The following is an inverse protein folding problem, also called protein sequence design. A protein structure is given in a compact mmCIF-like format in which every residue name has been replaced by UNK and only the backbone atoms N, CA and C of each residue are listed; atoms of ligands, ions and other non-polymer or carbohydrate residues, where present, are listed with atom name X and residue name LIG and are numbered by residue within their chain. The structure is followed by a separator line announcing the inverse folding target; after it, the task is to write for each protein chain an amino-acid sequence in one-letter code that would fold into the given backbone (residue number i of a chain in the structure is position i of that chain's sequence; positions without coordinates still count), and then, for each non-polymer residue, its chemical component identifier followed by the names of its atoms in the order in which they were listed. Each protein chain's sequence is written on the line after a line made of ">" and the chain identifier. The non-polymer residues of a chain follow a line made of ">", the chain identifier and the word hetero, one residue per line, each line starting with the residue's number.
data_IF_329060449978
#
_entry.id   IF_329060449978
#
_cell.length_a   1.000
_cell.length_b   1.000
_cell.length_c   1.000
_cell.angle_alpha   90.00
_cell.angle_beta   90.00
_cell.angle_gamma   90.00
#
_symmetry.space_group_name_H-M   'P 1'
#
loop_
_entity.id
_entity.type
_entity.pdbx_description
1 polymer ?
#
# COMPACT_ATOMS: atom_id res chain seq x y z
N UNK A 1 12.39 5.75 13.57
CA UNK A 1 11.09 5.53 12.55
C UNK A 1 10.54 3.94 12.90
N UNK A 2 9.17 4.25 12.59
CA UNK A 2 8.23 3.34 13.34
C UNK A 2 8.38 2.09 12.02
N UNK A 3 8.30 0.82 12.91
CA UNK A 3 7.82 -0.06 12.00
C UNK A 3 7.01 -1.23 12.18
N UNK A 4 6.31 -1.43 10.69
CA UNK A 4 5.15 -2.05 10.60
C UNK A 4 5.49 -3.53 9.91
N UNK A 5 4.43 -4.07 9.91
CA UNK A 5 4.11 -5.94 10.09
C UNK A 5 3.30 -6.08 8.79
N UNK A 6 3.75 -6.96 8.32
CA UNK A 6 2.57 -7.42 7.31
C UNK A 6 2.05 -8.54 8.19
N UNK A 7 1.05 -9.32 8.15
CA UNK A 7 0.16 -10.41 8.98
C UNK A 7 -0.27 -11.08 7.43
N UNK A 8 -0.22 -12.29 7.05
CA UNK A 8 -1.10 -12.95 6.26
C UNK A 8 -2.54 -13.76 7.18
N UNK A 9 -3.36 -13.87 6.58
CA UNK A 9 -4.77 -13.93 7.18
C UNK A 9 -4.30 -15.10 7.92
N UNK A 10 -3.76 -16.47 7.67
CA UNK A 10 -3.81 -17.46 8.17
C UNK A 10 -3.39 -17.22 10.13
N UNK A 11 -2.74 -16.15 10.31
CA UNK A 11 -2.15 -15.64 11.72
C UNK A 11 -3.32 -14.74 12.15
N UNK A 12 -4.11 -13.72 11.08
CA UNK A 12 -4.90 -13.06 11.58
C UNK A 12 -6.06 -14.25 12.70
N UNK A 13 -6.35 -15.26 11.96
CA UNK A 13 -7.10 -15.69 12.07
C UNK A 13 -7.55 -16.64 13.16
N UNK A 14 -6.17 -16.98 13.54
CA UNK A 14 -5.77 -17.88 14.41
C UNK A 14 -5.39 -17.18 15.66
N UNK A 15 -4.66 -15.77 15.15
CA UNK A 15 -3.75 -15.55 16.65
C UNK A 15 -3.47 -13.99 16.67
N UNK A 16 -5.12 -13.61 15.92
CA UNK A 16 -5.33 -11.73 16.37
C UNK A 16 -5.28 -11.27 17.57
N UNK A 17 -5.87 -11.53 18.43
CA UNK A 17 -6.00 -11.40 20.25
C UNK A 17 -4.63 -11.86 20.83
N UNK A 18 -3.46 -12.87 20.25
CA UNK A 18 -2.38 -12.58 21.01
C UNK A 18 -1.29 -11.74 20.05
N UNK A 19 -1.24 -11.67 18.91
CA UNK A 19 -0.39 -10.91 18.18
C UNK A 19 -0.86 -9.54 18.28
N UNK A 20 -1.62 -9.00 18.31
CA UNK A 20 -1.63 -7.44 18.89
C UNK A 20 -1.48 -7.15 20.05
N UNK A 21 -1.69 -7.11 21.08
CA UNK A 21 -0.54 -6.93 22.05
C UNK A 21 0.29 -7.13 22.27
N UNK A 22 0.86 -7.96 21.34
CA UNK A 22 2.49 -8.60 21.65
C UNK A 22 2.57 -7.26 20.71
N UNK A 23 2.51 -6.97 18.96
CA UNK A 23 3.10 -6.07 18.82
C UNK A 23 3.50 -4.48 19.39
N UNK A 24 2.14 -4.53 19.94
CA UNK A 24 2.48 -3.15 20.72
C UNK A 24 3.53 -3.09 22.03
N UNK A 25 3.59 -3.82 22.58
CA UNK A 25 4.20 -4.65 23.43
C UNK A 25 5.98 -4.16 22.72
N UNK A 26 6.04 -4.48 21.55
CA UNK A 26 7.90 -4.19 20.53
C UNK A 26 7.33 -3.16 20.07
N UNK A 27 6.75 -2.17 20.07
CA UNK A 27 6.52 -0.60 19.76
C UNK A 27 6.57 -0.53 18.13
N UNK A 28 5.65 -1.64 17.60
CA UNK A 28 5.05 -1.48 15.93
C UNK A 28 4.22 -0.63 16.34
N UNK A 29 4.01 0.05 15.13
CA UNK A 29 3.26 1.34 14.81
C UNK A 29 2.14 0.75 14.22
N UNK A 30 2.39 -0.14 13.33
CA UNK A 30 1.11 -0.60 12.42
C UNK A 30 1.18 -1.87 11.94
N UNK A 31 0.19 -2.49 11.43
CA UNK A 31 0.04 -3.83 10.50
C UNK A 31 -1.03 -3.81 9.25
N UNK A 32 -0.18 -4.62 8.57
CA UNK A 32 -0.68 -4.56 7.18
C UNK A 32 -1.37 -6.07 6.77
N UNK A 33 -2.67 -6.30 6.86
CA UNK A 33 -3.55 -7.45 6.83
C UNK A 33 -3.11 -7.60 5.18
N UNK A 34 -2.82 -9.30 5.33
CA UNK A 34 -3.06 -9.70 3.60
C UNK A 34 -3.87 -10.83 3.67
N UNK A 35 -3.65 -11.22 2.37
CA UNK A 35 -4.88 -12.39 2.04
C UNK A 35 -5.88 -12.12 2.26
N UNK A 36 -6.56 -11.24 2.75
CA UNK A 36 -7.70 -11.48 3.24
C UNK A 36 -9.10 -11.84 2.87
N UNK A 37 -9.59 -12.53 3.37
CA UNK A 37 -11.21 -13.05 2.68
C UNK A 37 -12.16 -11.21 2.58
N UNK A 38 -12.71 -11.37 1.72
CA UNK A 38 -13.94 -10.66 1.55
C UNK A 38 -15.38 -10.84 0.35
N UNK A 39 -16.02 -10.09 0.16
CA UNK A 39 -17.14 -10.27 -0.18
C UNK A 39 -18.81 -10.47 0.39
N UNK A 40 -18.26 -11.61 1.35
CA UNK A 40 -19.09 -12.30 2.29
C UNK A 40 -19.47 -11.28 3.65
N UNK A 41 -20.44 -11.16 4.10
CA UNK A 41 -20.38 -10.45 5.39
C UNK A 41 -20.33 -10.89 6.47
N UNK A 42 -19.29 -12.13 6.76
CA UNK A 42 -18.85 -12.83 7.99
C UNK A 42 -17.52 -12.16 7.97
N UNK A 43 -16.70 -12.04 6.64
CA UNK A 43 -15.42 -11.86 6.11
C UNK A 43 -15.52 -10.25 6.37
N UNK A 44 -16.47 -9.70 6.03
CA UNK A 44 -16.32 -8.21 6.24
C UNK A 44 -16.72 -7.78 7.87
N UNK A 45 -17.45 -8.39 8.48
CA UNK A 45 -17.56 -8.24 9.71
C UNK A 45 -16.42 -8.41 10.36
N UNK A 46 -15.84 -9.73 10.23
CA UNK A 46 -14.54 -9.96 10.67
C UNK A 46 -13.67 -8.99 10.48
N UNK A 47 -13.24 -8.66 9.53
CA UNK A 47 -12.24 -7.26 8.74
C UNK A 47 -12.27 -6.20 9.96
N UNK A 48 -13.68 -6.03 10.02
CA UNK A 48 -14.15 -4.45 10.54
C UNK A 48 -13.93 -5.00 12.51
N UNK A 49 -13.86 -6.02 13.15
CA UNK A 49 -13.32 -6.38 14.54
C UNK A 49 -12.25 -6.54 14.12
N UNK A 50 -11.46 -6.91 13.03
CA UNK A 50 -9.53 -6.71 13.38
C UNK A 50 -9.26 -5.20 13.28
N UNK A 51 -10.05 -4.17 13.13
CA UNK A 51 -9.16 -2.82 13.06
C UNK A 51 -9.93 -2.43 14.26
N UNK A 52 -11.22 -2.45 14.48
CA UNK A 52 -11.19 -2.29 15.76
C UNK A 52 -10.52 -2.86 17.30
N UNK A 53 -10.21 -3.76 17.04
CA UNK A 53 -8.87 -4.99 18.13
C UNK A 53 -7.47 -3.85 17.83
N UNK A 54 -7.45 -3.63 17.03
CA UNK A 54 -5.72 -2.80 16.28
C UNK A 54 -6.06 -1.55 16.97
N UNK A 55 -7.04 -0.71 16.83
CA UNK A 55 -7.37 0.43 17.45
C UNK A 55 -7.10 0.48 19.03
N UNK A 56 -7.47 -0.60 19.82
CA UNK A 56 -7.24 -0.53 21.19
C UNK A 56 -6.09 -0.61 21.86
N UNK A 57 -5.21 -0.97 20.93
CA UNK A 57 -3.41 -1.41 21.06
C UNK A 57 -2.85 0.01 20.28
N UNK A 58 -3.74 1.16 19.95
CA UNK A 58 -2.99 1.86 19.32
C UNK A 58 -2.11 1.73 17.99
N UNK A 59 -2.45 0.66 17.24
CA UNK A 59 -1.93 0.30 15.68
C UNK A 59 -2.83 0.62 14.61
N UNK A 60 -2.44 1.50 13.77
CA UNK A 60 -2.24 1.68 12.52
C UNK A 60 -2.18 0.63 11.35
N UNK A 61 -3.65 0.44 10.78
CA UNK A 61 -3.99 -0.75 10.06
C UNK A 61 -4.01 -0.55 8.65
N UNK A 62 -3.62 -1.25 7.86
CA UNK A 62 -3.90 -1.38 6.16
C UNK A 62 -4.11 -2.68 5.83
N UNK A 63 -5.42 -2.94 5.17
CA UNK A 63 -6.45 -3.76 4.71
C UNK A 63 -6.04 -4.35 3.09
N UNK A 64 -5.03 -5.30 2.82
CA UNK A 64 -4.83 -5.56 1.50
C UNK A 64 -5.28 -6.40 0.60
N UNK A 65 -5.20 -6.79 -0.10
CA UNK A 65 -5.87 -7.17 -1.48
C UNK A 65 -7.37 -6.64 -2.07
N UNK A 66 -8.43 -7.31 -1.96
CA UNK A 66 -9.56 -6.91 -2.46
C UNK A 66 -10.49 -5.93 -1.35
N UNK A 67 -10.31 -5.70 -0.53
CA UNK A 67 -11.10 -4.79 0.19
C UNK A 67 -11.15 -3.70 -0.49
N UNK A 68 -12.27 -2.80 0.12
CA UNK A 68 -12.94 -1.65 -0.47
C UNK A 68 -13.38 -0.36 0.07
N UNK A 69 -12.78 0.56 0.39
CA UNK A 69 -13.33 2.07 1.13
C UNK A 69 -14.59 1.82 1.58
N UNK A 70 -15.42 1.67 2.59
CA UNK A 70 -16.72 1.39 3.07
C UNK A 70 -17.11 2.33 4.05
N UNK A 71 -16.11 3.39 4.08
CA UNK A 71 -16.32 4.43 4.93
C UNK A 71 -16.13 4.22 6.56
N UNK A 72 -15.54 3.32 6.54
CA UNK A 72 -15.17 2.70 8.05
C UNK A 72 -13.87 3.35 8.55
N UNK A 73 -12.86 3.74 7.79
CA UNK A 73 -12.16 4.66 8.20
C UNK A 73 -12.68 5.98 8.82
N UNK A 74 -13.72 6.38 8.96
CA UNK A 74 -14.47 7.57 9.19
C UNK A 74 -14.85 7.69 10.67
N UNK A 75 -14.80 6.19 11.15
CA UNK A 75 -14.99 5.74 12.49
C UNK A 75 -14.14 5.43 13.36
N UNK A 76 -13.10 4.84 12.32
CA UNK A 76 -12.20 4.24 13.04
C UNK A 76 -10.86 4.24 12.69
N UNK A 77 -10.30 5.73 12.50
CA UNK A 77 -9.15 6.51 11.57
C UNK A 77 -7.86 5.16 12.12
N UNK A 78 -7.54 4.76 12.69
CA UNK A 78 -6.62 3.73 12.50
C UNK A 78 -6.51 2.79 11.18
N UNK A 79 -7.37 2.90 10.80
CA UNK A 79 -7.37 2.22 9.78
C UNK A 79 -6.97 3.35 8.19
N UNK A 80 -5.85 3.37 7.70
CA UNK A 80 -4.99 4.17 7.12
C UNK A 80 -5.49 4.32 6.10
N UNK A 81 -5.55 3.28 5.44
CA UNK A 81 -5.93 2.96 4.22
C UNK A 81 -5.72 1.19 3.69
N UNK A 82 -6.44 1.46 2.73
CA UNK A 82 -6.98 -0.44 1.72
C UNK A 82 -6.57 -0.62 0.24
N UNK A 83 -6.00 -1.18 -0.42
CA UNK A 83 -6.08 -1.80 -1.64
C UNK A 83 -7.18 -1.77 -2.20
N UNK A 84 -7.71 -2.41 -2.59
CA UNK A 84 -8.87 -2.82 -3.59
C UNK A 84 -8.84 -1.62 -4.58
N UNK A 85 -7.75 -1.87 -5.30
CA UNK A 85 -7.16 -1.46 -6.51
C UNK A 85 -6.35 -2.55 -7.20
N UNK A 86 -5.86 -2.55 -8.55
CA UNK A 86 -4.82 -3.02 -9.43
C UNK A 86 -3.27 -2.33 -8.98
N UNK A 87 -2.60 -2.22 -7.79
CA UNK A 87 -1.72 -2.10 -7.48
C UNK A 87 -0.27 -2.40 -8.64
N UNK A 88 0.75 -1.59 -7.90
CA UNK A 88 2.08 -1.95 -9.55
C UNK A 88 2.78 -3.21 -9.06
N UNK A 89 2.44 -4.29 -7.83
CA UNK A 89 2.73 -5.14 -7.88
C UNK A 89 2.33 -6.37 -9.22
N UNK A 90 0.52 -5.68 -9.99
CA UNK A 90 0.24 -6.49 -10.66
C UNK A 90 0.85 -5.63 -12.30
N UNK A 91 1.56 -4.66 -12.47
CA UNK A 91 1.99 -4.18 -13.36
C UNK A 91 0.68 -3.47 -14.23
N UNK A 92 -0.39 -2.63 -13.95
CA UNK A 92 -1.22 -1.95 -14.44
C UNK A 92 -0.64 -0.83 -15.37
N UNK A 93 -1.38 -0.88 -16.15
CA UNK A 93 -1.01 0.05 -17.34
C UNK A 93 -1.15 1.39 -17.43
N UNK A 94 -0.57 2.53 -18.28
CA UNK A 94 -1.13 3.85 -17.69
C UNK A 94 -2.67 3.87 -17.27
N UNK A 95 -3.47 3.29 -18.48
CA UNK A 95 -5.14 3.65 -18.55
C UNK A 95 -5.74 3.08 -17.95
N UNK A 96 -5.04 1.85 -17.11
CA UNK A 96 -5.71 1.11 -16.02
C UNK A 96 -5.60 2.17 -14.29
N UNK A 97 -4.14 2.55 -14.92
CA UNK A 97 -4.50 3.64 -13.17
C UNK A 97 -5.10 4.82 -13.55
N UNK A 98 -5.42 5.20 -14.61
CA UNK A 98 -6.31 6.57 -15.21
C UNK A 98 -7.69 6.15 -14.46
N UNK A 99 -8.37 4.66 -14.79
CA UNK A 99 -9.66 4.31 -14.45
C UNK A 99 -9.43 4.07 -13.09
N UNK A 100 -8.49 3.67 -12.36
CA UNK A 100 -8.37 3.76 -11.03
C UNK A 100 -8.78 4.91 -10.40
N UNK A 101 -8.25 6.44 -11.01
CA UNK A 101 -8.66 7.46 -10.56
C UNK A 101 -9.60 7.78 -10.08
N UNK A 102 -10.26 7.59 -11.59
CA UNK A 102 -12.02 7.70 -12.02
C UNK A 102 -13.18 6.92 -10.89
N UNK A 103 -12.71 5.63 -10.98
CA UNK A 103 -13.81 4.61 -10.52
C UNK A 103 -13.42 4.43 -8.52
N UNK A 104 -12.54 4.39 -8.46
CA UNK A 104 -12.05 3.63 -7.50
C UNK A 104 -11.57 4.90 -5.99
N UNK A 105 -11.07 5.76 -6.40
CA UNK A 105 -10.41 7.13 -5.16
C UNK A 105 -11.61 7.68 -4.89
N UNK A 106 -12.87 7.87 -5.74
CA UNK A 106 -14.11 8.59 -4.93
C UNK A 106 -14.52 8.24 -4.18
N UNK A 107 -14.19 6.68 -3.72
CA UNK A 107 -14.42 5.66 -2.19
C UNK A 107 -13.68 6.17 -1.41
N UNK A 108 -12.29 6.30 -1.35
CA UNK A 108 -11.33 6.94 -0.43
C UNK A 108 -9.87 6.05 -0.56
N UNK A 109 -9.07 6.42 0.41
CA UNK A 109 -7.61 6.05 0.44
C UNK A 109 -7.30 4.72 -0.62
N UNK A 110 -5.84 4.55 -1.08
CA UNK A 110 -5.61 3.07 -2.13
C UNK A 110 -4.19 2.75 -1.78
N UNK A 111 -3.90 1.62 -1.16
CA UNK A 111 -2.88 0.96 -1.09
C UNK A 111 -2.10 0.69 -2.51
N UNK A 112 -1.41 1.74 -3.18
CA UNK A 112 -0.71 1.46 -4.68
C UNK A 112 0.25 0.54 -4.57
N UNK A 113 0.93 0.45 -3.44
CA UNK A 113 2.10 -0.41 -3.90
C UNK A 113 3.07 -0.22 -4.83
N UNK A 114 3.66 1.31 -4.88
CA UNK A 114 4.40 1.89 -5.95
C UNK A 114 5.90 1.25 -6.14
N UNK A 115 5.68 0.64 -7.62
CA UNK A 115 6.85 0.93 -7.52
C UNK A 115 7.99 1.68 -8.77
N UNK A 116 9.09 1.90 -8.48
CA UNK A 116 9.40 3.09 -9.53
C UNK A 116 11.07 2.71 -9.91
N UNK A 117 11.81 1.92 -9.76
CA UNK A 117 12.71 1.44 -9.99
C UNK A 117 12.96 -0.03 -11.02
N UNK A 118 12.00 -0.73 -10.97
CA UNK A 118 11.80 -2.33 -11.69
C UNK A 118 11.83 -1.77 -12.92
N UNK A 119 12.13 -2.36 -13.94
CA UNK A 119 12.06 -2.24 -15.64
C UNK A 119 10.83 -2.82 -15.81
N UNK A 120 10.02 -2.61 -15.20
CA UNK A 120 8.33 -3.34 -15.72
C UNK A 120 7.86 -1.96 -15.88
N UNK A 121 8.19 -1.08 -15.00
CA UNK A 121 7.84 0.48 -15.17
C UNK A 121 7.94 1.27 -16.46
N UNK A 122 8.69 0.70 -16.74
CA UNK A 122 9.49 1.63 -18.01
C UNK A 122 8.63 0.90 -19.45
N UNK A 123 8.37 -0.62 -19.29
CA UNK A 123 8.25 -1.31 -20.22
C UNK A 123 6.41 -1.76 -20.08
N UNK A 124 5.76 -1.04 -19.38
CA UNK A 124 4.66 -1.42 -19.05
C UNK A 124 3.12 -0.54 -18.28
N UNK A 125 4.00 -0.15 -17.41
CA UNK A 125 3.27 1.06 -16.74
C UNK A 125 3.30 2.52 -16.65
N UNK A 126 3.63 3.07 -17.97
CA UNK A 126 3.82 4.22 -18.38
C UNK A 126 5.51 5.39 -17.82
N UNK A 127 6.32 4.71 -17.32
CA UNK A 127 7.62 5.14 -17.21
C UNK A 127 7.11 5.25 -15.82
N UNK A 128 8.88 6.11 -15.28
CA UNK A 128 8.98 6.70 -13.97
C UNK A 128 8.14 8.04 -13.72
N UNK A 129 7.70 8.83 -14.33
CA UNK A 129 7.08 10.47 -14.61
C UNK A 129 5.71 9.35 -13.80
N UNK A 130 4.95 8.65 -14.71
CA UNK A 130 3.56 8.13 -14.55
C UNK A 130 3.48 7.87 -13.19
N UNK A 131 4.91 6.97 -12.47
CA UNK A 131 4.97 6.41 -10.96
C UNK A 131 4.76 7.83 -9.44
N UNK A 132 5.55 8.93 -10.11
CA UNK A 132 5.25 10.04 -9.61
C UNK A 132 4.31 10.45 -9.39
N UNK A 133 3.72 10.60 -10.33
CA UNK A 133 2.07 11.15 -11.04
C UNK A 133 0.90 10.36 -9.79
N UNK A 134 1.15 9.15 -9.98
CA UNK A 134 0.87 8.17 -9.00
C UNK A 134 0.58 8.54 -7.45
N UNK A 135 1.72 8.54 -6.94
CA UNK A 135 1.58 8.94 -5.66
C UNK A 135 1.22 9.80 -5.70
N UNK A 136 0.91 11.17 -5.69
CA UNK A 136 0.05 12.32 -5.88
C UNK A 136 -1.32 11.66 -5.93
N UNK A 137 -1.74 11.40 -6.89
CA UNK A 137 -3.03 10.92 -7.89
C UNK A 137 -4.36 10.12 -6.79
N UNK A 138 -3.35 8.57 -6.42
CA UNK A 138 -3.76 7.63 -5.56
C UNK A 138 -3.61 8.23 -4.41
N UNK A 139 -4.03 9.20 -3.87
CA UNK A 139 -4.10 9.55 -2.43
C UNK A 139 -3.87 7.88 -1.69
N UNK A 140 -3.07 7.83 -0.54
CA UNK A 140 -2.96 7.37 0.40
C UNK A 140 -2.68 7.98 1.54
N UNK A 141 -3.18 8.16 2.98
CA UNK A 141 -2.64 8.70 3.98
C UNK A 141 -1.38 8.19 4.29
N UNK A 142 -1.42 7.00 4.18
CA UNK A 142 -0.40 5.94 4.70
C UNK A 142 0.62 5.19 2.66
N UNK A 143 1.34 5.96 2.39
CA UNK A 143 1.61 4.94 1.08
C UNK A 143 2.89 3.78 1.14
N UNK A 144 2.92 2.98 0.49
CA UNK A 144 3.63 1.81 0.38
C UNK A 144 4.91 2.04 -0.80
N UNK A 145 5.88 2.66 -1.08
CA UNK A 145 6.78 3.16 -2.07
C UNK A 145 7.99 2.03 -1.87
N UNK A 146 8.09 1.63 -3.37
CA UNK A 146 9.46 0.86 -3.40
C UNK A 146 9.19 -0.65 -3.34
N UNK A 147 7.57 -1.27 -3.96
CA UNK A 147 7.46 -2.22 -3.84
C UNK A 147 8.44 -3.08 -4.63
N UNK A 148 9.05 -3.74 -4.34
CA UNK A 148 10.15 -4.71 -5.11
C UNK A 148 11.03 -4.27 -5.87
N UNK A 149 11.39 -3.20 -5.56
CA UNK A 149 12.43 -2.18 -6.34
C UNK A 149 13.35 -3.02 -6.10
N UNK A 150 14.40 -2.72 -6.48
CA UNK A 150 15.61 -2.50 -6.78
C UNK A 150 16.35 -1.50 -6.91
N UNK A 151 16.89 -0.48 -6.29
CA UNK A 151 17.88 0.81 -6.95
C UNK A 151 19.16 0.31 -7.54
N UNK A 152 19.58 -0.60 -6.85
CA UNK A 152 20.66 -0.64 -7.72
C UNK A 152 20.55 -1.62 -9.07
N UNK A 153 19.59 -2.41 -9.40
CA UNK A 153 18.78 -2.48 -10.97
C UNK A 153 17.98 -1.89 -11.71
N UNK A 154 18.13 -0.78 -11.27
CA UNK A 154 17.93 -0.04 -12.13
C UNK A 154 18.71 0.30 -13.69
N UNK A 155 18.39 0.54 -14.98
CA UNK A 155 18.78 1.17 -15.55
C UNK A 155 19.42 2.12 -15.64
N UNK A 156 20.58 2.33 -15.31
CA UNK A 156 21.63 3.68 -15.28
C UNK A 156 21.94 4.26 -16.68
N UNK A 157 21.54 5.64 -16.55
CA UNK A 157 22.21 6.36 -17.43
C UNK A 157 23.49 6.10 -17.64
N UNK A 158 23.96 5.59 -19.04
CA UNK A 158 25.44 5.34 -19.21
C UNK A 158 26.33 7.05 -19.23
N UNK A 159 26.98 7.11 -17.91
CA UNK A 159 27.39 8.09 -17.42
C UNK A 159 27.55 9.08 -15.95
N UNK A 160 26.49 8.49 -15.54
CA UNK A 160 26.56 8.89 -13.97
C UNK A 160 26.35 8.57 -12.69
N UNK A 161 27.44 8.33 -12.04
CA UNK A 161 27.45 7.96 -10.87
C UNK A 161 26.37 8.61 -9.88
N UNK A 162 25.12 8.14 -10.19
CA UNK A 162 24.10 8.91 -9.15
C UNK A 162 23.48 8.24 -8.23
N UNK A 163 23.18 8.14 -6.96
CA UNK A 163 22.13 8.12 -5.76
C UNK A 163 21.30 7.67 -6.44
N UNK A 164 20.28 6.76 -5.47
CA UNK A 164 18.72 7.06 -5.70
C UNK A 164 18.26 8.57 -5.88
N UNK A 165 18.58 9.32 -4.64
CA UNK A 165 18.46 10.87 -4.74
C UNK A 165 18.66 11.61 -6.21
N UNK A 166 19.93 11.23 -6.56
CA UNK A 166 20.04 11.92 -8.39
C UNK A 166 19.09 11.62 -9.60
N UNK A 167 18.48 10.19 -9.16
CA UNK A 167 17.66 9.92 -10.22
C UNK A 167 16.36 10.68 -10.09
N UNK A 168 15.77 10.90 -8.84
CA UNK A 168 14.97 11.34 -8.78
C UNK A 168 14.80 13.52 -8.86
N UNK A 169 15.48 13.64 -8.68
CA UNK A 169 15.85 15.04 -9.10
C UNK A 169 16.05 15.17 -10.19
N UNK A 170 16.44 14.50 -11.32
CA UNK A 170 16.47 14.28 -12.85
C UNK A 170 14.66 14.28 -13.40
N UNK A 171 14.13 13.00 -13.12
CA UNK A 171 12.90 12.90 -13.34
C UNK A 171 11.99 14.05 -12.99
N UNK A 172 12.10 14.67 -12.22
CA UNK A 172 11.03 15.68 -11.71
C UNK A 172 11.79 17.39 -12.72
N UNK A 173 12.82 17.66 -13.24
CA UNK A 173 13.72 18.22 -13.61
C UNK A 173 12.87 18.61 -15.62
N UNK A 174 12.60 17.71 -15.99
CA UNK A 174 12.05 17.56 -17.29
C UNK A 174 10.51 17.35 -17.55
#
# INVERSE_FOLDING_TARGET
>A
VGILVYVNKKALHQRLDEILPLYKKWGIKGVKYGFVNVGDQYATAWLHQAVRKAAKYELMVDIHDEYRPTGYSRTYPNLLTQEGIRGDEESPSLQQSVYTLYNRMICGAGDNTNCYFAERVTAKMGGRAAQLAKLVAIYSPWQFVYWYDRPEKSPRKAGGAGSAESVIKTDVAT
#
